data_IF_978057982019
#
_entry.id   IF_978057982019
#
_cell.length_a   1.000
_cell.length_b   1.000
_cell.length_c   1.000
_cell.angle_alpha   90.00
_cell.angle_beta   90.00
_cell.angle_gamma   90.00
#
_symmetry.space_group_name_H-M   'P 1'
#
loop_
_entity.id
_entity.type
_entity.pdbx_description
1 polymer ?
#
# COMPACT_ATOMS: atom_id res chain seq x y z
N UNK A 1 9.10 3.13 -18.97
CA UNK A 1 9.97 3.11 -17.64
C UNK A 1 8.73 3.61 -16.28
N UNK A 2 9.14 2.50 -15.36
CA UNK A 2 7.78 2.75 -14.37
C UNK A 2 8.81 3.04 -13.46
N UNK A 3 8.41 4.05 -12.81
CA UNK A 3 8.71 4.45 -10.93
C UNK A 3 7.50 3.34 -10.00
N UNK A 4 8.19 2.70 -9.30
CA UNK A 4 7.67 1.80 -8.32
C UNK A 4 7.36 2.24 -7.11
N UNK A 5 6.57 2.48 -6.44
CA UNK A 5 6.78 2.67 -4.89
C UNK A 5 6.10 1.51 -4.31
N UNK A 6 6.74 1.12 -2.41
CA UNK A 6 6.67 0.16 -1.95
C UNK A 6 6.84 0.96 -0.53
N UNK A 7 5.47 0.43 0.10
CA UNK A 7 5.51 0.87 1.35
C UNK A 7 5.73 -0.10 2.55
N UNK A 8 6.47 -0.18 3.65
CA UNK A 8 6.43 -1.11 4.30
C UNK A 8 6.98 -0.59 5.97
N UNK A 9 8.00 -1.09 6.69
CA UNK A 9 8.23 -1.21 7.70
C UNK A 9 6.98 -1.14 9.15
N UNK A 10 7.59 -1.21 10.27
CA UNK A 10 6.91 -1.80 11.50
C UNK A 10 6.05 -0.14 11.38
N UNK A 11 5.13 -0.71 12.41
CA UNK A 11 4.05 0.66 12.67
C UNK A 11 4.32 2.06 13.01
N UNK A 12 5.69 2.07 13.69
CA UNK A 12 6.33 2.79 14.43
C UNK A 12 7.78 3.58 13.84
N UNK A 13 7.94 2.50 12.30
CA UNK A 13 9.29 3.05 11.44
C UNK A 13 8.89 2.71 10.03
N UNK A 14 8.02 3.66 9.52
CA UNK A 14 7.44 3.51 8.15
C UNK A 14 8.13 3.61 7.25
N UNK A 15 8.25 2.87 6.33
CA UNK A 15 9.37 3.19 4.83
C UNK A 15 8.78 3.08 3.79
N UNK A 16 8.86 3.83 3.01
CA UNK A 16 8.43 4.65 1.57
C UNK A 16 9.83 4.32 0.53
N UNK A 17 9.87 3.01 -0.07
CA UNK A 17 10.79 2.71 -1.12
C UNK A 17 10.25 3.27 -2.87
N UNK A 18 11.54 4.10 -3.53
CA UNK A 18 11.07 4.35 -4.81
C UNK A 18 12.15 3.85 -5.66
N UNK A 19 11.90 3.01 -6.89
CA UNK A 19 12.75 2.20 -7.48
C UNK A 19 12.53 2.63 -8.82
N UNK A 20 13.37 2.63 -9.88
CA UNK A 20 13.22 3.06 -10.99
C UNK A 20 13.47 1.35 -12.14
N UNK A 21 11.89 0.99 -12.93
CA UNK A 21 12.57 0.03 -13.55
C UNK A 21 11.91 -0.31 -14.53
N UNK A 22 12.68 -0.52 -15.83
CA UNK A 22 12.08 -0.20 -17.24
C UNK A 22 10.68 -0.78 -17.65
N UNK A 23 10.54 -1.64 -16.92
CA UNK A 23 9.31 -2.97 -17.09
C UNK A 23 8.25 -2.85 -16.21
N UNK A 24 6.85 -2.86 -16.37
CA UNK A 24 5.94 -3.25 -15.52
C UNK A 24 6.00 -4.91 -14.98
N UNK A 25 7.09 -5.45 -15.41
CA UNK A 25 7.16 -7.04 -15.31
C UNK A 25 6.75 -7.60 -13.98
N UNK A 26 6.03 -8.55 -13.31
CA UNK A 26 6.40 -9.00 -11.79
C UNK A 26 7.33 -9.42 -11.36
N UNK A 27 7.90 -10.04 -12.02
CA UNK A 27 9.98 -9.83 -11.43
C UNK A 27 10.95 -8.78 -11.00
N UNK A 28 10.13 -7.95 -11.11
CA UNK A 28 10.46 -6.28 -10.29
C UNK A 28 10.26 -6.35 -8.84
N UNK A 29 8.71 -7.40 -8.89
CA UNK A 29 8.48 -7.55 -7.34
C UNK A 29 9.19 -8.44 -6.65
N UNK A 30 9.72 -9.36 -7.17
CA UNK A 30 10.77 -10.09 -6.36
C UNK A 30 11.97 -10.07 -5.74
N UNK A 31 12.71 -8.91 -6.69
CA UNK A 31 13.61 -7.92 -6.15
C UNK A 31 13.29 -6.69 -5.09
N UNK A 32 11.98 -6.21 -5.10
CA UNK A 32 11.35 -5.82 -3.77
C UNK A 32 11.57 -7.23 -2.53
N UNK A 33 11.05 -7.73 -2.77
CA UNK A 33 11.11 -9.02 -1.67
C UNK A 33 12.02 -9.82 -1.46
N UNK A 34 13.64 -9.29 -1.98
CA UNK A 34 14.95 -9.59 -1.41
C UNK A 34 15.28 -9.26 -0.05
N UNK A 35 15.88 -10.15 0.64
CA UNK A 35 15.27 -10.06 2.22
C UNK A 35 14.52 -9.07 3.31
N UNK A 36 13.25 -9.45 2.41
CA UNK A 36 12.04 -9.26 2.98
C UNK A 36 11.35 -10.17 4.16
N UNK A 37 11.50 -9.69 5.38
CA UNK A 37 11.07 -10.60 6.50
C UNK A 37 9.83 -10.60 6.48
N UNK A 38 8.67 -9.71 6.24
CA UNK A 38 7.32 -9.70 6.39
C UNK A 38 6.17 -10.39 6.20
N UNK A 39 5.44 -10.77 6.35
CA UNK A 39 4.38 -11.69 6.17
C UNK A 39 3.28 -12.10 5.30
N UNK A 40 3.52 -10.41 4.61
CA UNK A 40 2.01 -10.18 3.35
C UNK A 40 2.21 -8.75 2.79
N UNK A 41 1.86 -9.87 1.74
CA UNK A 41 2.05 -8.20 0.47
C UNK A 41 0.66 -7.56 0.21
N UNK A 42 0.26 -6.53 0.07
CA UNK A 42 -0.84 -5.73 0.05
C UNK A 42 -0.83 -5.04 -1.72
N UNK A 43 -1.62 -5.03 -2.22
CA UNK A 43 -1.48 -4.79 -3.72
C UNK A 43 -2.83 -3.98 -4.26
N UNK A 44 -2.87 -3.27 -5.77
CA UNK A 44 -4.21 -3.81 -6.62
C UNK A 44 -4.15 -4.78 -7.08
N UNK A 45 -5.23 -5.27 -8.04
CA UNK A 45 -5.19 -6.54 -8.70
C UNK A 45 -4.70 -6.68 -9.70
N UNK A 46 -3.24 -6.21 -10.19
CA UNK A 46 -2.31 -6.53 -11.22
C UNK A 46 -2.10 -7.72 -10.60
N UNK A 47 -2.03 -8.42 -12.15
CA UNK A 47 -1.44 -9.68 -11.77
C UNK A 47 -0.18 -10.27 -12.01
N UNK A 48 0.82 -9.37 -11.93
CA UNK A 48 1.89 -9.51 -11.71
C UNK A 48 2.82 -9.46 -10.28
N UNK A 49 1.75 -9.09 -9.65
CA UNK A 49 1.93 -9.00 -7.84
C UNK A 49 1.32 -10.80 -7.53
N UNK A 50 0.17 -11.32 -8.24
CA UNK A 50 0.17 -12.76 -8.17
C UNK A 50 0.80 -13.39 -8.33
N UNK A 51 1.85 -13.37 -9.71
CA UNK A 51 2.70 -13.94 -10.10
C UNK A 51 3.81 -14.40 -9.15
N UNK A 52 3.82 -13.26 -8.65
CA UNK A 52 5.27 -12.66 -8.16
C UNK A 52 5.16 -13.25 -6.42
N UNK A 53 4.16 -13.14 -6.25
CA UNK A 53 3.92 -14.32 -4.34
C UNK A 53 3.64 -15.65 -4.99
N UNK A 54 3.10 -16.14 -5.64
CA UNK A 54 3.10 -18.07 -6.30
C UNK A 54 4.52 -17.63 -6.52
N UNK A 55 5.36 -17.25 -7.58
CA UNK A 55 6.94 -17.92 -7.35
C UNK A 55 7.67 -17.91 -5.92
N UNK A 56 7.31 -16.77 -5.18
CA UNK A 56 7.60 -16.41 -3.49
C UNK A 56 7.50 -17.69 -2.82
N UNK A 57 6.50 -18.44 -2.82
CA UNK A 57 5.61 -18.84 -2.38
C UNK A 57 6.31 -20.65 -2.46
N UNK A 58 6.78 -20.62 -3.73
CA UNK A 58 7.14 -21.61 -4.32
C UNK A 58 8.44 -21.79 -3.83
N UNK A 59 9.38 -21.11 -4.05
CA UNK A 59 10.69 -21.20 -3.26
C UNK A 59 11.06 -21.04 -2.60
N UNK A 60 10.20 -20.35 -1.38
CA UNK A 60 10.59 -20.31 -0.02
C UNK A 60 9.28 -20.81 0.98
N UNK A 61 8.99 -22.08 1.24
CA UNK A 61 7.70 -22.37 2.10
C UNK A 61 7.93 -22.16 3.62
N UNK A 62 8.99 -21.55 4.10
CA UNK A 62 9.57 -21.64 5.24
C UNK A 62 8.97 -20.09 5.63
N UNK A 63 8.55 -19.52 4.24
CA UNK A 63 8.70 -18.06 5.00
C UNK A 63 7.38 -17.30 3.21
N UNK A 64 6.16 -18.60 3.77
CA UNK A 64 5.12 -18.24 2.81
C UNK A 64 4.41 -16.51 2.81
N UNK A 65 4.06 -15.90 1.93
CA UNK A 65 3.47 -14.61 2.03
C UNK A 65 1.90 -14.62 1.73
N UNK A 66 1.36 -14.35 2.30
CA UNK A 66 0.02 -13.66 2.14
C UNK A 66 -0.29 -13.25 1.04
N UNK A 67 -1.34 -12.85 0.33
CA UNK A 67 -1.28 -11.69 -1.01
C UNK A 67 -3.02 -10.96 -0.16
N UNK A 68 -2.70 -10.21 -0.18
CA UNK A 68 -4.24 -9.47 0.36
C UNK A 68 -4.11 -7.68 -0.83
N UNK A 69 -5.56 -7.83 -1.71
CA UNK A 69 -6.02 -7.12 -2.22
C UNK A 69 -7.08 -6.00 -1.86
N UNK A 70 -6.97 -4.48 -2.73
CA UNK A 70 -7.06 -3.34 -2.20
C UNK A 70 -8.96 -3.79 -2.44
N UNK A 71 -9.78 -3.65 -1.99
CA UNK A 71 -11.67 -3.40 -2.01
C UNK A 71 -11.75 -2.23 -2.76
N UNK A 72 -11.07 -0.60 -2.43
CA UNK A 72 -11.15 0.21 -2.95
C UNK A 72 -11.23 0.00 -4.39
N UNK A 73 -10.43 -0.62 -5.09
CA UNK A 73 -10.19 -1.27 -6.47
C UNK A 73 -11.28 -1.72 -6.62
N UNK A 74 -11.48 -2.98 -5.78
CA UNK A 74 -12.90 -3.65 -6.36
C UNK A 74 -14.13 -3.32 -6.27
N UNK A 75 -14.15 -2.19 -5.40
CA UNK A 75 -15.83 -1.41 -5.16
C UNK A 75 -15.24 -0.63 -5.85
N UNK A 76 -14.33 -0.20 -7.14
CA UNK A 76 -14.12 0.81 -8.27
C UNK A 76 -15.04 0.25 -9.43
N UNK A 77 -14.91 -1.17 -9.63
CA UNK A 77 -15.44 -2.03 -10.70
C UNK A 77 -16.89 -1.79 -10.64
N UNK A 78 -17.70 -1.91 -9.43
CA UNK A 78 -18.92 -1.63 -9.49
C UNK A 78 -19.25 0.16 -9.60
N UNK A 79 -18.59 0.65 -8.78
CA UNK A 79 -19.40 2.37 -9.06
C UNK A 79 -18.60 2.44 -10.99
N UNK A 80 -17.91 1.79 -11.31
CA UNK A 80 -17.89 2.11 -13.01
C UNK A 80 -19.02 1.94 -13.70
N UNK A 81 -19.06 0.65 -13.41
CA UNK A 81 -20.63 -0.41 -13.71
C UNK A 81 -22.05 0.77 -13.62
N UNK A 82 -21.99 1.07 -12.16
CA UNK A 82 -23.04 2.19 -12.27
C UNK A 82 -22.94 3.30 -12.86
N UNK A 83 -22.06 4.01 -13.10
CA UNK A 83 -21.79 5.10 -14.08
C UNK A 83 -21.85 4.70 -15.47
N UNK A 84 -22.10 4.06 -16.17
CA UNK A 84 -21.78 3.49 -17.47
C UNK A 84 -23.32 2.89 -17.66
N UNK A 85 -24.19 2.31 -16.74
CA UNK A 85 -25.42 1.51 -17.28
C UNK A 85 -26.36 1.76 -16.42
N UNK A 86 -26.45 2.61 -14.99
CA UNK A 86 -27.19 2.67 -14.14
C UNK A 86 -27.82 1.38 -13.41
N UNK A 87 -26.92 0.46 -13.61
CA UNK A 87 -27.16 -1.30 -12.85
C UNK A 87 -27.07 -1.21 -11.19
N UNK A 88 -28.91 -1.30 -11.25
CA UNK A 88 -29.23 -1.43 -9.97
C UNK A 88 -28.60 -2.40 -9.11
N UNK A 89 -28.18 -3.90 -9.36
CA UNK A 89 -27.36 -4.54 -8.77
C UNK A 89 -25.92 -3.75 -8.94
N UNK A 90 -25.01 -3.33 -9.27
CA UNK A 90 -23.72 -2.32 -9.19
C UNK A 90 -23.97 -1.44 -7.99
N UNK A 91 -25.28 -0.56 -7.97
CA UNK A 91 -25.68 0.24 -6.46
C UNK A 91 -26.16 -0.48 -5.23
N UNK A 92 -26.23 -2.32 -5.29
CA UNK A 92 -26.37 -2.68 -4.17
C UNK A 92 -25.19 -3.19 -3.77
N UNK A 93 -24.22 -3.49 -4.25
CA UNK A 93 -22.73 -3.62 -4.41
C UNK A 93 -21.89 -2.91 -3.51
N UNK A 94 -22.33 -1.50 -4.26
CA UNK A 94 -21.52 -0.15 -3.55
C UNK A 94 -22.14 0.00 -2.61
N UNK A 95 -23.38 0.41 -1.78
CA UNK A 95 -23.74 0.06 -0.50
C UNK A 95 -23.62 -0.66 0.61
N UNK A 96 -22.83 -2.27 0.39
CA UNK A 96 -22.81 -3.69 0.89
C UNK A 96 -21.05 -2.99 1.12
N UNK A 97 -20.57 -2.34 0.35
CA UNK A 97 -18.89 -1.72 0.53
C UNK A 97 -19.12 -0.75 1.40
N UNK A 98 -19.98 0.62 1.38
CA UNK A 98 -20.16 0.97 2.43
C UNK A 98 -20.26 0.70 3.73
N UNK A 99 -21.13 -0.04 4.28
CA UNK A 99 -21.31 -0.73 5.17
C UNK A 99 -19.81 -1.56 5.77
N UNK A 100 -19.06 -2.22 4.88
CA UNK A 100 -17.64 -2.93 5.23
C UNK A 100 -16.79 -1.73 5.85
N UNK A 101 -16.64 -0.50 5.18
CA UNK A 101 -16.09 0.35 5.12
C UNK A 101 -16.19 1.51 6.56
N UNK A 102 -17.63 1.61 6.61
CA UNK A 102 -18.05 1.99 7.68
C UNK A 102 -17.58 1.11 9.06
N UNK A 103 -18.29 -0.04 8.57
CA UNK A 103 -17.88 -1.53 9.92
C UNK A 103 -16.53 -0.74 10.86
N UNK A 104 -15.05 -1.36 9.29
CA UNK A 104 -14.11 -1.19 9.49
C UNK A 104 -13.37 0.13 10.40
N UNK A 105 -13.93 1.39 9.55
CA UNK A 105 -13.03 2.56 9.86
C UNK A 105 -14.12 2.69 11.50
N UNK A 106 -14.83 2.18 12.15
CA UNK A 106 -15.12 2.33 13.68
C UNK A 106 -14.45 1.49 14.41
N UNK A 107 -14.08 0.57 14.03
CA UNK A 107 -13.08 -0.21 14.66
C UNK A 107 -11.37 0.29 14.74
N UNK A 108 -10.68 0.72 13.53
CA UNK A 108 -9.58 1.34 13.30
C UNK A 108 -9.70 2.72 14.18
N UNK A 109 -10.27 3.49 14.06
CA UNK A 109 -10.94 4.66 14.96
C UNK A 109 -10.68 4.47 16.60
N UNK A 110 -11.41 3.33 16.99
CA UNK A 110 -10.52 2.97 18.46
C UNK A 110 -9.67 1.99 18.91
N UNK A 111 -9.05 1.81 17.41
CA UNK A 111 -7.84 1.00 17.55
C UNK A 111 -6.81 1.97 17.69
N UNK A 112 -6.44 2.65 16.55
CA UNK A 112 -5.60 4.29 16.56
C UNK A 112 -5.88 5.06 17.72
N UNK A 113 -6.49 5.51 18.18
CA UNK A 113 -7.22 6.02 19.92
C UNK A 113 -6.99 5.19 21.28
N UNK A 114 -5.92 3.78 20.28
CA UNK A 114 -5.88 3.14 21.85
C UNK A 114 -7.03 2.81 22.92
N UNK A 115 -8.15 2.83 22.12
CA UNK A 115 -9.29 2.54 23.11
C UNK A 115 -9.40 0.87 23.45
N UNK A 116 -9.00 0.63 22.25
CA UNK A 116 -8.90 -1.23 22.31
C UNK A 116 -7.48 -1.83 22.06
N UNK A 117 -7.22 -2.96 22.57
CA UNK A 117 -6.16 -3.91 22.28
C UNK A 117 -6.36 -4.02 20.70
N UNK A 118 -5.15 -4.72 20.66
CA UNK A 118 -4.28 -5.37 19.03
C UNK A 118 -5.80 -6.51 19.11
N UNK A 119 -5.67 -7.40 20.14
CA UNK A 119 -6.81 -8.48 20.46
C UNK A 119 -7.57 -8.64 20.02
N UNK A 120 -8.13 -7.20 20.58
CA UNK A 120 -9.43 -6.75 20.94
C UNK A 120 -9.95 -6.78 19.36
N UNK A 121 -9.43 -5.37 18.57
CA UNK A 121 -9.18 -5.39 17.30
C UNK A 121 -9.57 -6.50 16.60
N UNK A 122 -8.62 -7.37 16.58
CA UNK A 122 -8.68 -8.51 15.88
C UNK A 122 -10.12 -9.08 15.99
N UNK A 123 -10.54 -9.46 17.00
CA UNK A 123 -11.73 -10.37 17.58
C UNK A 123 -12.92 -9.37 16.89
N UNK A 124 -12.44 -8.44 17.29
CA UNK A 124 -14.15 -6.97 17.01
C UNK A 124 -14.29 -7.18 15.28
N UNK A 125 -13.01 -7.29 14.47
CA UNK A 125 -13.01 -7.38 12.97
C UNK A 125 -13.49 -9.14 12.68
N UNK A 126 -13.80 -10.06 13.04
CA UNK A 126 -13.93 -10.96 13.19
C UNK A 126 -15.50 -11.19 13.41
N UNK A 127 -15.88 -10.23 14.07
CA UNK A 127 -17.06 -10.11 14.93
C UNK A 127 -18.33 -9.40 14.25
N UNK A 128 -17.25 -8.03 13.47
CA UNK A 128 -18.75 -7.10 13.29
C UNK A 128 -18.67 -6.93 11.80
N UNK A 129 -17.21 -6.95 11.05
CA UNK A 129 -16.71 -6.90 9.61
C UNK A 129 -16.68 -8.14 8.86
N UNK A 130 -16.01 -8.99 9.04
CA UNK A 130 -16.41 -10.49 8.68
C UNK A 130 -17.98 -10.92 8.34
N UNK A 131 -18.54 -10.58 8.85
CA UNK A 131 -20.27 -11.16 8.32
C UNK A 131 -20.75 -10.54 7.86
N UNK A 132 -20.58 -9.05 7.25
CA UNK A 132 -20.63 -8.15 6.37
C UNK A 132 -19.99 -8.56 4.81
N UNK A 133 -18.64 -8.86 4.93
CA UNK A 133 -17.92 -9.95 3.42
C UNK A 133 -19.14 -11.22 3.29
N UNK A 134 -19.43 -11.71 4.44
CA UNK A 134 -19.85 -13.58 4.17
C UNK A 134 -21.26 -13.18 3.08
N UNK A 135 -21.91 -12.25 4.37
CA UNK A 135 -22.89 -11.84 3.00
C UNK A 135 -23.41 -11.21 1.86
N UNK A 136 -21.83 -10.82 1.95
CA UNK A 136 -21.36 -9.95 0.43
C UNK A 136 -20.67 -11.06 -0.92
N UNK A 137 -20.52 -12.01 -0.41
CA UNK A 137 -20.08 -13.37 -0.35
C UNK A 137 -20.83 -14.40 -1.32
N UNK A 138 -22.08 -14.55 -0.36
CA UNK A 138 -22.99 -15.07 -0.85
C UNK A 138 -24.20 -14.10 -1.80
N UNK A 139 -24.37 -13.10 -1.62
CA UNK A 139 -24.73 -12.08 -2.71
C UNK A 139 -24.16 -12.23 -3.69
N UNK A 140 -23.11 -11.80 -4.02
CA UNK A 140 -22.02 -12.09 -5.42
C UNK A 140 -21.95 -13.66 -5.93
N UNK A 141 -22.78 -14.93 -5.36
CA UNK A 141 -22.61 -15.81 -6.18
C UNK A 141 -24.04 -16.17 -6.79
N UNK A 142 -25.42 -15.88 -5.74
CA UNK A 142 -26.55 -15.57 -6.32
C UNK A 142 -26.78 -14.27 -7.20
N UNK A 143 -25.98 -13.44 -7.57
CA UNK A 143 -25.64 -12.46 -8.35
C UNK A 143 -25.03 -13.34 -9.82
N UNK A 144 -24.59 -13.94 -9.39
CA UNK A 144 -23.60 -14.48 -10.69
C UNK A 144 -24.34 -15.41 -11.16
N UNK A 145 -25.48 -16.40 -10.52
CA UNK A 145 -26.13 -17.16 -10.95
C UNK A 145 -27.32 -17.00 -11.84
N UNK A 146 -28.09 -15.22 -11.43
CA UNK A 146 -28.66 -14.62 -12.44
C UNK A 146 -28.47 -14.26 -13.70
N UNK A 147 -29.39 -15.04 -14.53
CA UNK A 147 -29.65 -15.07 -15.83
C UNK A 147 -30.13 -13.59 -16.21
N UNK A 148 -30.65 -12.38 -15.56
CA UNK A 148 -30.33 -11.33 -15.68
C UNK A 148 -29.35 -10.06 -15.80
N UNK A 149 -28.13 -10.78 -15.58
CA UNK A 149 -26.44 -9.99 -15.84
C UNK A 149 -26.21 -10.81 -16.95
N UNK A 150 -26.00 -10.12 -18.00
CA UNK A 150 -25.32 -10.71 -19.21
C UNK A 150 -23.91 -10.97 -19.02
N UNK A 151 -23.40 -11.81 -19.15
CA UNK A 151 -22.11 -12.13 -19.04
C UNK A 151 -20.59 -11.68 -19.41
N UNK A 152 -21.26 -10.48 -20.47
CA UNK A 152 -20.64 -9.67 -21.16
C UNK A 152 -20.20 -8.16 -20.23
N UNK A 153 -21.41 -7.83 -19.13
CA UNK A 153 -21.39 -6.46 -18.45
C UNK A 153 -20.60 -6.31 -17.62
N UNK A 154 -20.54 -5.27 -17.20
CA UNK A 154 -19.39 -4.41 -16.83
C UNK A 154 -19.47 -4.97 -15.11
N UNK A 155 -21.32 -5.41 -14.64
CA UNK A 155 -21.75 -5.71 -13.32
C UNK A 155 -21.27 -7.08 -13.34
N UNK A 156 -21.09 -7.95 -14.71
CA UNK A 156 -20.56 -9.16 -14.16
C UNK A 156 -19.11 -9.44 -14.37
N UNK A 157 -18.05 -8.39 -14.61
CA UNK A 157 -17.41 -8.43 -14.74
C UNK A 157 -16.44 -8.04 -13.50
N UNK A 158 -17.37 -7.13 -12.48
CA UNK A 158 -17.27 -6.64 -11.43
C UNK A 158 -17.45 -7.46 -10.42
N UNK A 159 -18.16 -8.36 -10.43
CA UNK A 159 -18.95 -9.76 -9.71
C UNK A 159 -17.88 -10.86 -9.84
N UNK A 160 -17.37 -11.15 -11.05
CA UNK A 160 -16.28 -12.40 -11.40
C UNK A 160 -15.33 -11.79 -10.88
N UNK A 161 -14.17 -10.81 -10.92
CA UNK A 161 -13.45 -9.97 -10.38
C UNK A 161 -13.32 -10.31 -8.56
N UNK A 162 -14.11 -9.78 -8.06
CA UNK A 162 -14.69 -9.76 -6.61
C UNK A 162 -14.05 -11.46 -6.35
N UNK A 163 -15.11 -12.40 -7.00
CA UNK A 163 -15.25 -14.09 -6.67
C UNK A 163 -13.98 -14.67 -6.68
N UNK A 164 -13.25 -13.95 -8.05
CA UNK A 164 -11.89 -14.74 -8.30
C UNK A 164 -10.69 -14.33 -7.51
N UNK A 165 -10.73 -13.25 -6.70
CA UNK A 165 -9.98 -12.24 -5.68
C UNK A 165 -10.36 -12.91 -4.08
N UNK A 166 -11.49 -13.07 -3.82
CA UNK A 166 -12.02 -13.51 -2.96
C UNK A 166 -11.33 -12.94 -1.44
N UNK A 167 -10.38 -14.77 -1.42
CA UNK A 167 -9.57 -14.63 -0.17
C UNK A 167 -8.81 -13.89 -0.09
N UNK A 168 -8.05 -13.09 -1.29
CA UNK A 168 -7.04 -11.88 -1.27
C UNK A 168 -8.30 -10.82 -0.84
N UNK A 169 -9.25 -10.26 -1.33
CA UNK A 169 -9.68 -9.22 -0.56
C UNK A 169 -10.15 -9.25 1.10
N UNK A 170 -10.71 -10.49 1.46
CA UNK A 170 -10.39 -11.05 2.98
C UNK A 170 -9.19 -11.14 3.90
N UNK A 171 -7.99 -11.24 3.44
CA UNK A 171 -7.14 -11.69 3.94
C UNK A 171 -6.49 -10.30 5.19
N UNK A 172 -6.66 -9.14 4.64
CA UNK A 172 -6.01 -7.97 5.21
C UNK A 172 -7.10 -8.23 6.62
N UNK A 173 -8.16 -9.40 6.86
CA UNK A 173 -9.20 -8.97 8.25
C UNK A 173 -8.19 -10.11 9.25
N UNK A 174 -7.47 -10.58 8.82
CA UNK A 174 -6.17 -11.13 9.92
C UNK A 174 -5.11 -10.67 10.48
N UNK A 175 -4.71 -8.91 9.73
CA UNK A 175 -3.67 -8.24 10.07
C UNK A 175 -4.13 -7.11 10.24
N UNK A 176 -3.61 -6.99 11.91
CA UNK A 176 -3.95 -5.37 12.41
C UNK A 176 -3.91 -4.36 11.87
N UNK A 177 -2.37 -4.33 11.44
CA UNK A 177 -1.41 -3.35 10.77
C UNK A 177 -1.89 -3.36 8.93
N UNK A 178 -3.07 -3.81 8.91
CA UNK A 178 -3.49 -3.93 7.05
C UNK A 178 -5.00 -3.26 7.06
N UNK A 179 -4.98 -2.09 6.49
CA UNK A 179 -6.61 -1.83 6.09
C UNK A 179 -7.06 -2.05 4.67
N UNK A 180 -8.59 -2.02 4.46
CA UNK A 180 -8.98 -2.68 3.64
C UNK A 180 -8.39 -2.21 1.61
N UNK A 181 -7.61 -1.16 2.21
CA UNK A 181 -7.13 -0.27 0.88
C UNK A 181 -5.67 0.14 0.80
N UNK A 182 -5.00 0.12 -0.29
CA UNK A 182 -3.88 0.71 -0.65
C UNK A 182 -3.33 2.05 -0.63
N UNK A 183 -4.97 2.72 -0.60
CA UNK A 183 -4.63 4.46 -0.38
C UNK A 183 -3.40 4.78 0.36
N UNK A 184 -2.77 4.11 1.35
CA UNK A 184 -1.44 4.79 1.85
C UNK A 184 -0.29 4.63 0.86
N UNK A 185 -0.16 3.56 0.44
CA UNK A 185 0.69 3.34 -1.16
C UNK A 185 0.13 4.62 -2.21
N UNK A 186 -0.88 4.51 -2.74
CA UNK A 186 -1.30 5.43 -3.74
C UNK A 186 -0.94 6.93 -3.28
N UNK A 187 -1.34 7.34 -2.43
CA UNK A 187 -0.63 8.53 -1.46
C UNK A 187 0.81 9.08 -1.88
N UNK A 188 1.60 7.51 -1.62
CA UNK A 188 3.19 7.73 -1.49
C UNK A 188 3.65 8.03 -3.10
N UNK A 189 2.85 7.82 -3.99
CA UNK A 189 3.31 7.64 -5.43
C UNK A 189 2.90 9.65 -6.16
N UNK A 190 1.96 10.16 -4.55
CA UNK A 190 1.87 11.35 -5.26
C UNK A 190 2.89 12.56 -5.13
N UNK A 191 3.81 13.05 -4.21
CA UNK A 191 5.06 13.23 -3.92
C UNK A 191 6.06 12.84 -5.07
N UNK A 192 6.07 12.53 -6.04
CA UNK A 192 6.69 12.09 -7.11
C UNK A 192 6.09 12.60 -8.56
N UNK A 193 5.02 12.89 -8.50
CA UNK A 193 4.12 13.10 -9.52
C UNK A 193 3.93 14.36 -9.37
N UNK A 194 4.02 15.41 -8.48
CA UNK A 194 3.96 16.40 -8.41
C UNK A 194 5.09 17.16 -9.01
N UNK A 195 6.33 16.37 -8.51
CA UNK A 195 7.87 17.11 -8.51
C UNK A 195 7.87 16.73 -9.96
N UNK A 196 7.43 15.50 -11.06
CA UNK A 196 7.41 15.84 -12.52
C UNK A 196 7.01 16.56 -12.72
N UNK A 197 6.20 17.08 -12.60
CA UNK A 197 5.20 18.08 -13.16
C UNK A 197 6.05 19.37 -13.35
N UNK A 198 7.56 19.74 -12.54
CA UNK A 198 8.37 20.55 -12.88
C UNK A 198 9.58 20.37 -13.47
N UNK A 199 9.87 19.00 -13.17
CA UNK A 199 11.37 18.32 -13.77
C UNK A 199 10.89 17.47 -15.08
N UNK A 200 9.82 17.63 -15.56
CA UNK A 200 9.04 16.47 -16.96
C UNK A 200 9.25 15.39 -17.10
N UNK A 201 10.79 15.13 -16.94
CA UNK A 201 11.45 13.69 -17.21
C UNK A 201 12.89 13.25 -16.69
N UNK A 202 13.54 12.07 -16.37
CA UNK A 202 15.00 11.64 -15.79
C UNK A 202 15.39 11.70 -17.49
N UNK A 203 16.33 12.17 -17.75
CA UNK A 203 17.06 12.10 -19.24
C UNK A 203 17.96 10.88 -19.08
N UNK A 204 18.08 10.45 -18.20
CA UNK A 204 18.50 8.68 -18.34
C UNK A 204 18.68 7.51 -16.75
N UNK A 205 18.30 6.52 -17.16
CA UNK A 205 18.31 5.64 -16.25
C UNK A 205 18.79 5.87 -14.77
N UNK A 206 19.88 6.33 -14.86
CA UNK A 206 20.82 6.55 -13.62
C UNK A 206 20.22 7.44 -12.86
N UNK A 207 19.98 9.06 -13.81
CA UNK A 207 19.50 9.70 -13.23
C UNK A 207 17.71 9.60 -12.49
N UNK A 208 16.98 8.86 -13.40
CA UNK A 208 15.96 8.21 -12.82
C UNK A 208 16.04 7.49 -11.46
N UNK A 209 17.05 6.56 -11.52
CA UNK A 209 17.51 6.00 -10.19
C UNK A 209 18.19 7.00 -9.08
N UNK A 210 18.60 7.76 -8.98
CA UNK A 210 19.02 8.22 -8.19
C UNK A 210 17.92 9.81 -7.48
N UNK A 211 17.15 9.96 -8.46
CA UNK A 211 15.78 10.62 -8.21
C UNK A 211 14.37 9.87 -7.29
N UNK A 212 14.80 8.41 -7.73
CA UNK A 212 13.77 7.63 -6.62
C UNK A 212 14.93 7.32 -5.54
N UNK A 213 15.81 7.19 -5.33
CA UNK A 213 16.48 7.04 -3.89
C UNK A 213 16.81 8.32 -3.29
N UNK A 214 17.08 9.71 -3.86
CA UNK A 214 16.65 11.01 -3.02
C UNK A 214 14.82 10.92 -2.20
N UNK A 215 14.20 10.29 -3.56
CA UNK A 215 12.44 10.47 -2.78
C UNK A 215 12.42 9.23 -1.62
N UNK A 216 13.00 8.40 -1.40
CA UNK A 216 13.35 7.24 -0.59
C UNK A 216 13.53 7.73 0.73
N UNK A 217 14.70 8.34 0.64
CA UNK A 217 15.00 9.39 1.98
C UNK A 217 14.41 9.99 2.51
N UNK A 218 13.51 11.28 1.38
CA UNK A 218 13.06 12.36 2.00
C UNK A 218 11.45 12.10 2.15
N UNK A 219 10.69 10.97 1.67
CA UNK A 219 9.67 10.54 2.29
C UNK A 219 9.68 9.62 3.02
N UNK A 220 10.57 8.61 3.39
CA UNK A 220 10.93 7.75 4.63
C UNK A 220 10.86 8.97 5.73
N UNK A 221 12.08 10.08 5.75
CA UNK A 221 12.07 11.01 6.82
C UNK A 221 10.57 11.68 7.19
N UNK A 222 9.66 12.38 6.07
CA UNK A 222 8.60 12.58 6.48
C UNK A 222 7.52 11.72 7.08
N UNK A 223 7.61 10.21 6.73
CA UNK A 223 6.69 9.24 7.14
C UNK A 223 7.12 9.07 8.73
N UNK A 224 8.70 9.34 9.35
CA UNK A 224 8.78 9.55 10.81
C UNK A 224 9.20 10.46 11.31
N UNK A 225 8.41 11.39 11.02
CA UNK A 225 8.39 13.18 11.15
C UNK A 225 9.47 13.54 11.63
N UNK A 226 10.25 13.27 10.31
CA UNK A 226 12.14 13.93 10.52
C UNK A 226 11.74 15.26 9.87
N UNK A 227 12.21 16.33 9.91
CA UNK A 227 12.41 17.33 8.82
C UNK A 227 13.05 17.03 7.82
N UNK A 228 12.84 16.78 6.04
CA UNK A 228 13.41 16.25 5.32
C UNK A 228 15.05 16.57 5.24
N UNK A 229 15.34 17.97 4.83
CA UNK A 229 16.53 19.03 4.72
C UNK A 229 17.40 18.50 6.36
N UNK A 230 16.73 18.35 7.28
CA UNK A 230 17.76 18.06 8.29
C UNK A 230 18.45 16.99 8.13
N UNK A 231 17.03 16.05 7.87
CA UNK A 231 17.76 15.10 7.84
C UNK A 231 18.61 14.15 6.58
N UNK A 232 18.81 14.81 5.18
CA UNK A 232 19.23 14.82 4.22
C UNK A 232 20.73 15.59 4.78
N UNK A 233 20.76 16.98 5.32
CA UNK A 233 21.87 17.05 5.49
C UNK A 233 22.97 16.61 6.84
N UNK A 234 22.39 15.86 7.76
CA UNK A 234 22.99 15.23 8.88
C UNK A 234 23.03 13.83 8.05
N UNK A 235 22.51 13.08 7.09
CA UNK A 235 23.09 12.34 6.40
C UNK A 235 24.12 12.52 5.58
N UNK A 236 24.24 13.29 4.86
CA UNK A 236 25.45 13.84 4.22
C UNK A 236 26.22 13.80 4.72
N UNK A 237 26.57 14.58 6.34
CA UNK A 237 27.82 14.80 6.76
C UNK A 237 28.16 13.57 7.12
N UNK A 238 27.79 12.56 7.81
CA UNK A 238 27.54 11.37 8.71
C UNK A 238 27.80 10.42 7.97
N UNK A 239 27.42 10.59 6.35
CA UNK A 239 27.44 8.84 5.51
C UNK A 239 28.80 8.46 5.13
N UNK A 240 29.75 9.59 5.18
CA UNK A 240 30.84 9.29 4.37
C UNK A 240 31.80 8.34 5.64
N UNK A 241 31.77 8.82 6.70
CA UNK A 241 32.50 7.66 7.50
C UNK A 241 31.66 6.79 8.24
N UNK A 242 30.31 6.44 7.97
CA UNK A 242 30.22 4.58 8.17
C UNK A 242 30.54 3.71 7.36
N UNK A 243 31.21 2.92 8.15
CA UNK A 243 31.69 1.48 7.78
C UNK A 243 31.32 0.17 8.55
N UNK A 244 30.60 0.44 9.25
CA UNK A 244 29.93 -0.55 10.00
C UNK A 244 28.27 -0.67 9.87
N UNK A 245 27.19 -1.82 9.53
CA UNK A 245 26.06 -2.05 9.66
C UNK A 245 25.69 -1.10 10.88
N UNK A 246 26.21 -1.23 12.13
CA UNK A 246 25.85 -0.15 12.89
C UNK A 246 25.70 1.16 12.63
N UNK A 247 26.65 1.68 12.35
CA UNK A 247 27.18 3.01 11.75
C UNK A 247 25.70 3.32 10.51
N UNK A 248 25.84 2.56 9.80
CA UNK A 248 24.43 2.31 8.99
C UNK A 248 23.01 2.62 9.38
N UNK A 249 22.79 1.81 10.62
CA UNK A 249 21.73 1.79 11.35
C UNK A 249 21.00 3.22 12.43
N UNK A 250 22.29 3.83 12.66
CA UNK A 250 22.36 4.67 13.65
C UNK A 250 21.81 6.33 12.59
N UNK A 251 22.02 5.81 10.94
CA UNK A 251 21.19 7.07 10.00
C UNK A 251 20.43 6.54 9.58
N UNK A 252 19.72 5.46 10.13
CA UNK A 252 18.27 5.60 9.87
C UNK A 252 17.12 6.29 10.49
N UNK A 253 16.29 6.99 9.59
CA UNK A 253 15.00 8.37 10.50
C UNK A 253 14.86 8.07 11.30
N UNK A 254 14.68 7.09 12.05
CA UNK A 254 14.02 6.73 13.48
C UNK A 254 15.07 6.83 14.45
N UNK A 255 16.54 6.35 13.99
CA UNK A 255 17.60 6.31 15.18
C UNK A 255 18.44 7.74 14.92
N UNK A 256 18.41 8.30 13.73
CA UNK A 256 19.01 9.49 14.02
C UNK A 256 18.86 10.62 14.87
N UNK A 257 19.55 11.51 15.86
CA UNK A 257 19.86 12.29 16.34
C UNK A 257 19.90 13.49 15.34
N UNK A 258 18.43 14.37 15.10
CA UNK A 258 18.94 15.24 14.00
C UNK A 258 19.27 16.68 15.13
N UNK A 259 20.42 17.62 14.46
CA UNK A 259 20.62 19.04 15.08
C UNK A 259 19.85 19.84 13.95
N UNK A 260 19.11 20.61 14.32
CA UNK A 260 18.23 21.64 14.16
C UNK A 260 19.13 22.47 13.16
N UNK A 261 19.05 22.57 11.87
CA UNK A 261 19.28 23.97 10.93
C UNK A 261 19.13 25.57 11.87
N UNK A 262 20.35 26.04 12.39
CA UNK A 262 20.04 27.42 12.26
C UNK A 262 20.86 28.09 10.95
N UNK A 263 19.97 28.74 10.47
CA UNK A 263 20.14 29.77 9.52
C UNK A 263 21.28 30.58 10.68
N UNK A 264 22.37 30.82 9.66
CA UNK A 264 23.45 31.49 9.50
C UNK A 264 23.13 32.39 9.52
N UNK A 265 22.99 33.55 9.99
CA UNK A 265 22.72 35.24 9.54
C UNK A 265 21.24 35.95 9.84
N UNK A 266 20.99 36.23 11.18
CA UNK A 266 20.80 38.12 11.07
C UNK A 266 22.19 38.66 10.50
N UNK A 267 21.61 39.16 8.91
CA UNK A 267 22.11 39.94 8.27
C UNK A 267 22.23 41.05 8.99
N UNK A 268 23.24 41.57 9.87
CA UNK A 268 23.27 43.05 11.21
C UNK A 268 23.63 43.80 9.51
N UNK A 269 22.32 44.90 9.48
CA UNK A 269 22.51 45.93 8.71
C UNK A 269 23.93 46.67 9.25
#
# INVERSE_FOLDING_TARGET
>A
CYMWVVRGGEDMHPVHLYNFKWTRSGKNVLEFLDGFEGCVLQSDGYSGYDSAVDFWNENHPEHMLAHSNCNIHARRYFADAVKATGSKTAKEAVKIYEEIFTAENKLRNLFNDKKISETDFLRLRQEKVKPVFEKFHSWLLEKQQTAAILNSSKTAEAINYCLKRWDKLTNYLDYSFLTPDTNAAERAVKPFVMARKNFLFSGSGIGARSTCFIFTLIETAKANSKNPEDYLRCLFEKAPYAQTDEDWKNLLPWNIELTPFKMRGEWVE
#
